data_IF_953037823787
#
_entry.id   IF_953037823787
#
_cell.length_a   1.000
_cell.length_b   1.000
_cell.length_c   1.000
_cell.angle_alpha   90.00
_cell.angle_beta   90.00
_cell.angle_gamma   90.00
#
_symmetry.space_group_name_H-M   'P 1'
#
loop_
_entity.id
_entity.type
_entity.pdbx_description
1 polymer ?
#
# COMPACT_ATOMS: atom_id res chain seq x y z
N UNK A 1 -58.59 -32.70 41.47
CA UNK A 1 -57.47 -31.58 41.56
C UNK A 1 -56.45 -31.37 42.09
N UNK A 2 -56.19 -32.38 42.83
CA UNK A 2 -54.26 -32.05 43.33
C UNK A 2 -53.62 -33.11 42.45
N UNK A 3 -53.78 -33.54 41.65
CA UNK A 3 -53.21 -34.82 40.40
C UNK A 3 -52.62 -33.46 39.75
N UNK A 4 -53.67 -32.90 39.18
CA UNK A 4 -53.31 -31.65 38.12
C UNK A 4 -52.15 -30.80 38.50
N UNK A 5 -52.17 -29.83 39.62
CA UNK A 5 -51.24 -29.11 40.00
C UNK A 5 -49.97 -29.65 39.97
N UNK A 6 -50.12 -31.17 40.57
CA UNK A 6 -48.60 -31.49 40.29
C UNK A 6 -47.64 -31.91 39.50
N UNK A 7 -48.71 -32.06 38.14
CA UNK A 7 -48.37 -32.00 36.81
C UNK A 7 -47.91 -30.96 36.15
N UNK A 8 -48.40 -29.82 36.73
CA UNK A 8 -48.16 -28.66 36.44
C UNK A 8 -46.84 -28.13 36.96
N UNK A 9 -46.41 -27.90 38.17
CA UNK A 9 -45.51 -28.30 39.11
C UNK A 9 -43.83 -28.85 38.51
N UNK A 10 -44.46 -29.79 38.12
CA UNK A 10 -43.00 -30.65 37.60
C UNK A 10 -43.13 -30.36 35.36
N UNK A 11 -43.71 -29.63 35.12
CA UNK A 11 -43.41 -28.90 33.83
C UNK A 11 -43.11 -27.50 34.06
N UNK A 12 -43.49 -26.52 35.11
CA UNK A 12 -42.66 -25.70 35.71
C UNK A 12 -41.17 -25.65 35.55
N UNK A 13 -41.25 -26.66 36.53
CA UNK A 13 -39.73 -27.08 37.17
C UNK A 13 -38.61 -27.68 36.03
N UNK A 14 -39.63 -28.45 34.83
CA UNK A 14 -38.41 -29.10 34.03
C UNK A 14 -38.56 -27.73 33.13
N UNK A 15 -39.06 -26.95 32.60
CA UNK A 15 -38.58 -25.15 31.82
C UNK A 15 -38.11 -24.82 32.35
N UNK A 16 -37.74 -24.30 33.82
CA UNK A 16 -37.13 -23.82 34.77
C UNK A 16 -35.48 -24.29 34.60
N UNK A 17 -35.50 -25.58 34.86
CA UNK A 17 -33.95 -26.40 34.67
C UNK A 17 -33.57 -26.63 33.57
N UNK A 18 -34.25 -26.55 32.53
CA UNK A 18 -34.19 -26.56 30.52
C UNK A 18 -33.71 -25.33 30.61
N UNK A 19 -33.88 -23.98 30.95
CA UNK A 19 -33.68 -22.59 30.74
C UNK A 19 -32.38 -22.78 31.44
N UNK A 20 -32.14 -22.86 32.92
CA UNK A 20 -30.69 -22.67 33.58
C UNK A 20 -30.12 -23.39 32.86
N UNK A 21 -30.05 -25.00 32.26
CA UNK A 21 -29.36 -25.55 31.85
C UNK A 21 -28.77 -24.91 29.92
N UNK A 22 -29.62 -24.47 29.63
CA UNK A 22 -29.26 -23.58 28.33
C UNK A 22 -28.39 -22.37 28.57
N UNK A 23 -28.36 -21.76 29.56
CA UNK A 23 -27.22 -21.05 30.19
C UNK A 23 -26.38 -21.50 30.58
N UNK A 24 -26.26 -22.36 31.22
CA UNK A 24 -24.92 -22.89 31.57
C UNK A 24 -23.72 -23.65 30.79
N UNK A 25 -25.21 -24.47 29.81
CA UNK A 25 -24.08 -24.90 28.08
C UNK A 25 -24.39 -23.95 27.57
N UNK A 26 -24.03 -22.82 27.19
CA UNK A 26 -23.44 -22.28 26.11
C UNK A 26 -22.99 -22.96 25.34
N UNK A 27 -23.45 -23.73 24.34
CA UNK A 27 -22.59 -24.59 22.81
C UNK A 27 -20.92 -23.41 23.05
N UNK A 28 -20.18 -24.21 23.89
CA UNK A 28 -18.95 -23.46 23.17
C UNK A 28 -18.73 -24.15 21.88
N UNK A 29 -18.53 -23.23 21.01
CA UNK A 29 -18.50 -23.80 19.63
C UNK A 29 -16.54 -23.56 19.89
N UNK A 30 -16.22 -24.85 20.10
CA UNK A 30 -15.15 -25.20 20.49
C UNK A 30 -14.68 -25.36 18.86
N UNK A 31 -14.08 -24.07 18.46
CA UNK A 31 -13.21 -24.15 17.16
C UNK A 31 -12.51 -24.94 17.17
N UNK A 32 -12.78 -26.40 16.92
CA UNK A 32 -12.11 -27.46 16.75
C UNK A 32 -11.50 -27.44 15.67
N UNK A 33 -9.65 -27.45 15.83
CA UNK A 33 -8.87 -26.50 15.27
C UNK A 33 -8.88 -27.70 13.64
N UNK A 34 -10.03 -28.55 13.51
CA UNK A 34 -10.58 -28.60 12.43
C UNK A 34 -10.91 -27.86 11.19
N UNK A 35 -11.88 -27.00 11.85
CA UNK A 35 -12.45 -25.44 10.98
C UNK A 35 -11.25 -24.85 10.81
N UNK A 36 -10.08 -24.54 11.19
CA UNK A 36 -9.14 -23.73 10.93
C UNK A 36 -8.22 -24.83 9.35
N UNK A 37 -8.08 -25.99 9.59
CA UNK A 37 -7.46 -27.07 8.81
C UNK A 37 -8.44 -27.25 7.72
N UNK A 38 -9.64 -27.23 7.73
CA UNK A 38 -10.40 -27.36 6.38
C UNK A 38 -10.81 -25.70 5.92
N UNK A 39 -10.50 -25.00 6.49
CA UNK A 39 -10.86 -23.50 5.45
C UNK A 39 -9.15 -23.52 4.93
N UNK A 40 -8.15 -24.17 5.40
CA UNK A 40 -6.92 -23.80 5.00
C UNK A 40 -6.97 -24.59 3.66
N UNK A 41 -6.47 -26.01 3.76
CA UNK A 41 -7.30 -27.22 2.57
C UNK A 41 -8.09 -26.93 1.85
N UNK A 42 -9.48 -25.74 1.65
CA UNK A 42 -10.39 -25.13 0.57
C UNK A 42 -9.45 -24.11 0.30
N UNK A 43 -9.11 -23.05 0.99
CA UNK A 43 -8.30 -21.99 0.30
C UNK A 43 -7.05 -22.20 -0.66
N UNK A 44 -6.16 -23.14 -0.14
CA UNK A 44 -5.36 -24.22 -0.83
C UNK A 44 -5.55 -24.62 -2.34
N UNK A 45 -6.63 -25.16 -2.08
CA UNK A 45 -7.42 -25.92 -3.43
C UNK A 45 -7.99 -25.06 -4.46
N UNK A 46 -8.27 -24.04 -3.93
CA UNK A 46 -9.08 -23.00 -4.66
C UNK A 46 -7.98 -22.02 -5.38
N UNK A 47 -6.61 -21.43 -4.67
CA UNK A 47 -5.75 -21.07 -5.03
C UNK A 47 -5.09 -22.24 -6.22
N UNK A 48 -4.77 -23.42 -6.02
CA UNK A 48 -4.58 -24.23 -6.30
C UNK A 48 -5.22 -24.58 -8.07
N UNK A 49 -6.12 -24.56 -8.13
CA UNK A 49 -7.28 -24.70 -9.02
C UNK A 49 -7.27 -23.16 -10.11
N UNK A 50 -7.63 -22.28 -9.48
CA UNK A 50 -7.11 -20.93 -10.53
C UNK A 50 -5.67 -20.60 -10.98
N UNK A 51 -4.78 -21.21 -10.41
CA UNK A 51 -3.55 -21.61 -10.81
C UNK A 51 -3.28 -22.77 -12.55
N UNK A 52 -3.78 -23.70 -11.95
CA UNK A 52 -4.05 -25.16 -12.74
C UNK A 52 -4.50 -24.67 -14.29
N UNK A 53 -5.91 -23.82 -14.05
CA UNK A 53 -6.63 -23.57 -15.36
C UNK A 53 -6.28 -22.48 -15.72
N UNK A 54 -4.63 -21.72 -15.06
CA UNK A 54 -4.95 -19.92 -15.92
C UNK A 54 -5.58 -19.13 -15.93
N UNK A 55 -6.60 -19.03 -14.70
CA UNK A 55 -7.42 -18.18 -14.53
C UNK A 55 -6.73 -17.13 -13.72
N UNK A 56 -5.86 -17.58 -12.81
CA UNK A 56 -5.36 -16.17 -11.98
C UNK A 56 -4.67 -15.41 -12.82
N UNK A 57 -3.63 -15.84 -13.60
CA UNK A 57 -2.69 -14.88 -14.33
C UNK A 57 -4.23 -14.34 -15.34
N UNK A 58 -4.79 -14.99 -15.59
CA UNK A 58 -5.95 -13.88 -16.38
C UNK A 58 -6.60 -13.04 -16.07
N UNK A 59 -7.25 -13.25 -14.64
CA UNK A 59 -8.12 -12.74 -13.56
C UNK A 59 -6.56 -11.07 -12.98
N UNK A 60 -5.35 -11.46 -12.77
CA UNK A 60 -4.55 -10.86 -12.14
C UNK A 60 -4.16 -9.66 -13.47
N UNK A 61 -3.73 -10.21 -14.63
CA UNK A 61 -3.13 -9.02 -15.69
C UNK A 61 -4.47 -8.37 -16.68
N UNK A 62 -5.86 -8.96 -16.61
CA UNK A 62 -6.37 -8.09 -17.40
C UNK A 62 -7.16 -7.52 -16.42
N UNK A 63 -6.92 -7.09 -15.43
CA UNK A 63 -7.53 -6.63 -13.98
C UNK A 63 -9.38 -7.03 -13.94
N UNK A 64 -9.48 -8.30 -14.09
CA UNK A 64 -11.22 -8.47 -13.98
C UNK A 64 -11.20 -9.06 -12.73
N UNK A 65 -11.65 -7.81 -11.79
CA UNK A 65 -12.19 -8.27 -11.14
C UNK A 65 -13.50 -9.10 -10.34
N UNK A 66 -14.66 -8.93 -11.46
CA UNK A 66 -15.76 -8.73 -11.81
C UNK A 66 -15.51 -10.51 -11.62
N UNK A 67 -14.60 -10.78 -12.69
CA UNK A 67 -14.97 -12.53 -12.91
C UNK A 67 -14.18 -12.89 -11.76
N UNK A 68 -13.13 -12.47 -10.91
CA UNK A 68 -12.58 -13.09 -10.25
C UNK A 68 -13.40 -13.09 -8.84
N UNK A 69 -14.41 -11.68 -8.38
CA UNK A 69 -15.67 -12.19 -7.33
C UNK A 69 -16.46 -13.13 -7.83
N UNK A 70 -17.03 -13.19 -8.97
CA UNK A 70 -18.03 -14.54 -9.52
C UNK A 70 -16.99 -15.99 -8.87
N UNK A 71 -15.89 -16.22 -9.40
CA UNK A 71 -15.03 -17.50 -8.84
C UNK A 71 -15.20 -17.25 -8.13
N UNK A 72 -14.72 -16.98 -7.01
CA UNK A 72 -14.98 -16.99 -5.25
C UNK A 72 -16.12 -16.71 -4.60
N UNK A 73 -17.20 -16.39 -5.62
CA UNK A 73 -18.51 -16.50 -4.53
C UNK A 73 -19.17 -18.09 -5.44
N UNK A 74 -18.63 -18.28 -6.16
CA UNK A 74 -18.95 -19.69 -6.10
C UNK A 74 -18.38 -21.01 -5.93
N UNK A 75 -17.09 -20.65 -6.07
CA UNK A 75 -16.36 -21.64 -5.14
C UNK A 75 -16.30 -21.79 -3.46
N UNK A 76 -16.52 -20.67 -3.22
CA UNK A 76 -16.50 -20.91 -1.81
C UNK A 76 -17.99 -20.71 -1.26
N UNK A 77 -18.23 -21.82 0.10
CA UNK A 77 -19.24 -21.59 1.00
C UNK A 77 -20.06 -20.48 1.06
N UNK A 78 -21.14 -20.55 1.23
CA UNK A 78 -22.05 -18.81 1.59
C UNK A 78 -21.62 -18.64 2.93
N UNK A 79 -21.42 -19.56 3.79
CA UNK A 79 -21.08 -19.57 4.91
C UNK A 79 -19.57 -18.75 5.55
N UNK A 80 -18.30 -19.16 4.37
CA UNK A 80 -17.00 -18.69 4.16
C UNK A 80 -16.99 -16.97 3.36
N UNK A 81 -16.39 -16.20 3.67
CA UNK A 81 -16.40 -14.56 3.79
C UNK A 81 -15.08 -15.00 3.14
N UNK A 82 -14.56 -13.80 2.26
CA UNK A 82 -13.09 -13.61 1.76
C UNK A 82 -12.44 -12.35 1.71
N UNK A 83 -11.36 -12.10 1.28
CA UNK A 83 -10.52 -10.91 0.99
C UNK A 83 -9.35 -11.31 -0.11
N UNK A 84 -9.37 -10.86 -1.30
CA UNK A 84 -8.53 -11.00 -1.81
C UNK A 84 -7.56 -9.61 -2.42
N UNK A 85 -6.24 -9.91 -2.10
CA UNK A 85 -5.27 -9.12 -1.91
C UNK A 85 -4.05 -9.39 -3.58
N UNK A 86 -4.13 -8.89 -4.46
CA UNK A 86 -2.56 -9.26 -5.02
C UNK A 86 -1.44 -8.01 -5.78
N UNK A 87 -0.33 -8.39 -5.35
CA UNK A 87 0.62 -7.54 -5.13
C UNK A 87 1.89 -7.88 -6.25
N UNK A 88 1.82 -6.92 -6.47
CA UNK A 88 3.32 -7.23 -7.67
C UNK A 88 4.59 -7.40 -6.86
N UNK A 89 5.44 -8.55 -7.05
CA UNK A 89 6.49 -8.84 -5.84
C UNK A 89 7.50 -7.83 -7.32
N UNK A 90 8.48 -6.87 -6.42
CA UNK A 90 9.15 -6.41 -6.86
C UNK A 90 10.33 -7.18 -8.05
N UNK A 91 10.18 -6.45 -9.34
CA UNK A 91 10.53 -7.06 -10.62
C UNK A 91 12.54 -7.20 -9.97
N UNK A 92 13.52 -8.22 -10.24
CA UNK A 92 14.73 -7.90 -10.33
C UNK A 92 15.32 -6.59 -10.50
N UNK A 93 14.63 -5.77 -11.20
CA UNK A 93 14.60 -4.99 -12.23
C UNK A 93 13.99 -3.51 -12.61
N UNK A 94 13.69 -2.50 -11.65
CA UNK A 94 13.33 -1.29 -11.72
C UNK A 94 13.63 -0.28 -13.14
N UNK A 95 12.77 -0.11 -13.81
CA UNK A 95 13.23 0.93 -14.77
C UNK A 95 12.58 2.09 -14.36
N UNK A 96 13.48 3.39 -14.25
CA UNK A 96 13.24 4.52 -14.19
C UNK A 96 13.36 5.90 -15.12
N UNK A 97 12.42 6.32 -15.14
CA UNK A 97 12.69 7.51 -16.29
C UNK A 97 13.09 8.80 -15.56
N UNK A 98 13.77 9.13 -16.38
CA UNK A 98 14.03 10.92 -15.56
C UNK A 98 13.99 12.03 -16.60
N UNK A 99 13.58 13.19 -16.59
CA UNK A 99 13.27 14.27 -17.57
C UNK A 99 14.58 15.19 -17.89
N UNK A 100 15.71 14.70 -16.80
CA UNK A 100 16.94 15.44 -17.44
C UNK A 100 17.94 14.81 -16.75
N UNK A 101 18.99 14.90 -17.81
CA UNK A 101 20.47 14.37 -17.57
C UNK A 101 21.58 14.84 -16.01
N UNK A 102 20.51 15.44 -15.01
CA UNK A 102 20.76 16.14 -13.77
C UNK A 102 20.37 14.98 -13.09
N UNK A 103 18.94 14.82 -13.55
CA UNK A 103 18.26 13.92 -12.51
C UNK A 103 18.61 12.01 -12.90
N UNK A 104 19.16 12.06 -13.64
CA UNK A 104 19.69 10.66 -13.74
C UNK A 104 21.33 10.76 -13.38
N UNK A 105 21.96 11.38 -13.27
CA UNK A 105 23.45 11.81 -12.47
C UNK A 105 23.09 11.68 -10.99
N UNK A 106 22.63 12.57 -10.85
CA UNK A 106 21.65 12.58 -9.34
C UNK A 106 21.28 11.55 -8.58
N UNK A 107 20.67 10.41 -9.15
CA UNK A 107 19.79 9.40 -8.80
C UNK A 107 21.07 7.97 -8.96
N UNK A 108 21.50 8.36 -9.76
CA UNK A 108 22.97 7.33 -9.91
C UNK A 108 24.29 7.60 -8.62
N UNK A 109 24.42 8.77 -8.72
CA UNK A 109 25.13 8.93 -7.43
C UNK A 109 24.85 8.72 -6.19
N UNK A 110 23.47 8.61 -6.24
CA UNK A 110 23.00 8.25 -4.55
C UNK A 110 22.54 6.99 -4.30
N UNK A 111 21.99 6.03 -5.40
CA UNK A 111 21.78 4.58 -5.19
C UNK A 111 22.44 3.93 -6.24
N UNK A 112 23.06 4.18 -6.94
CA UNK A 112 24.03 3.46 -7.89
C UNK A 112 23.01 2.95 -9.02
N UNK A 113 23.54 1.48 -9.08
CA UNK A 113 22.78 0.59 -10.50
C UNK A 113 21.97 -0.72 -9.70
N UNK A 114 21.67 -0.47 -8.63
CA UNK A 114 21.54 -1.75 -7.45
C UNK A 114 21.33 -1.67 -6.11
N UNK A 115 20.10 -1.94 -5.59
CA UNK A 115 19.64 -1.89 -4.43
C UNK A 115 19.51 -3.27 -4.38
N UNK A 116 20.11 -3.34 -2.77
CA UNK A 116 20.17 -4.92 -1.69
C UNK A 116 18.99 -4.35 -0.66
N UNK A 117 17.96 -5.27 -0.89
CA UNK A 117 17.02 -5.42 0.22
C UNK A 117 16.60 -6.60 0.34
N UNK A 118 16.56 -7.03 1.71
CA UNK A 118 16.67 -8.25 2.25
C UNK A 118 18.21 -9.44 1.72
N UNK A 119 17.15 -10.71 0.99
CA UNK A 119 18.47 -11.61 0.28
C UNK A 119 18.51 -11.23 -0.61
N UNK A 120 17.60 -10.04 -1.82
CA UNK A 120 17.21 -9.86 -3.11
C UNK A 120 18.58 -8.47 -3.66
N UNK A 121 19.03 -9.08 -4.72
CA UNK A 121 19.63 -7.86 -5.52
C UNK A 121 18.85 -7.27 -6.42
N UNK A 122 18.30 -5.71 -6.83
CA UNK A 122 17.30 -5.37 -7.41
C UNK A 122 18.37 -4.18 -8.24
N UNK A 123 18.08 -4.93 -9.43
CA UNK A 123 18.96 -3.92 -10.51
C UNK A 123 17.65 -2.50 -11.06
N UNK A 124 18.41 -1.01 -10.72
CA UNK A 124 18.02 -0.13 -11.21
C UNK A 124 18.37 0.25 -12.74
N UNK A 125 17.87 0.18 -14.19
CA UNK A 125 17.78 0.49 -15.05
C UNK A 125 17.21 2.04 -14.85
N UNK A 126 18.37 3.23 -15.30
CA UNK A 126 17.75 4.42 -15.28
C UNK A 126 17.89 5.19 -16.43
N UNK A 127 16.93 5.64 -17.25
CA UNK A 127 17.29 6.24 -18.11
C UNK A 127 16.10 7.41 -18.63
N UNK A 128 17.19 8.50 -19.35
CA UNK A 128 16.54 9.62 -19.53
C UNK A 128 15.01 9.77 -20.61
N UNK A 129 14.49 10.40 -20.57
CA UNK A 129 13.27 10.46 -21.05
C UNK A 129 12.31 11.71 -20.91
N UNK A 130 11.28 11.95 -22.30
CA UNK A 130 10.45 13.17 -22.18
C UNK A 130 8.71 12.31 -21.29
N UNK A 131 8.23 13.39 -21.12
CA UNK A 131 6.83 13.51 -21.02
C UNK A 131 5.87 12.52 -22.03
N UNK A 132 6.31 12.93 -23.36
CA UNK A 132 5.39 12.32 -24.25
C UNK A 132 6.32 11.13 -24.65
N UNK A 133 7.11 10.59 -24.29
CA UNK A 133 7.26 9.00 -24.66
C UNK A 133 8.16 8.27 -23.71
N UNK A 134 7.26 7.87 -22.94
CA UNK A 134 6.86 6.97 -21.52
C UNK A 134 7.41 5.55 -21.96
N UNK A 135 8.33 5.04 -21.89
CA UNK A 135 8.71 3.89 -21.82
C UNK A 135 7.94 3.15 -20.99
N UNK A 136 6.96 2.20 -21.80
CA UNK A 136 5.34 1.14 -21.07
C UNK A 136 6.50 0.50 -19.74
N UNK A 137 7.63 0.10 -19.80
CA UNK A 137 8.40 -0.78 -18.59
C UNK A 137 8.49 0.03 -17.22
N UNK A 138 8.86 1.23 -17.71
CA UNK A 138 9.05 2.36 -16.64
C UNK A 138 7.41 2.38 -15.68
N UNK A 139 8.15 2.13 -14.20
CA UNK A 139 7.74 1.81 -12.79
C UNK A 139 7.64 3.63 -12.49
N UNK A 140 8.60 3.89 -12.29
CA UNK A 140 9.04 5.52 -11.49
C UNK A 140 9.43 6.33 -12.55
N UNK A 141 8.80 7.89 -12.48
CA UNK A 141 9.65 8.65 -13.03
C UNK A 141 10.06 9.61 -11.83
N UNK A 142 11.49 10.04 -11.78
CA UNK A 142 11.93 10.92 -11.05
C UNK A 142 12.55 12.41 -11.16
N UNK A 143 12.05 13.17 -10.74
CA UNK A 143 12.34 14.27 -10.65
C UNK A 143 13.04 14.79 -9.97
N UNK A 144 13.94 15.45 -10.16
CA UNK A 144 15.35 16.76 -8.88
C UNK A 144 15.29 18.12 -9.56
N UNK A 145 14.57 19.02 -8.75
CA UNK A 145 14.28 20.31 -8.69
C UNK A 145 13.00 20.40 -9.54
N UNK A 146 12.79 21.92 -9.49
CA UNK A 146 11.45 22.44 -10.01
C UNK A 146 11.34 22.29 -11.51
N UNK A 147 10.76 21.60 -12.16
CA UNK A 147 10.14 21.69 -13.31
C UNK A 147 8.45 21.66 -13.51
N UNK A 148 8.07 22.99 -14.30
CA UNK A 148 6.58 22.65 -15.03
C UNK A 148 6.08 21.69 -15.49
N UNK A 149 5.07 20.79 -14.70
CA UNK A 149 4.52 19.74 -14.54
C UNK A 149 2.85 19.65 -15.57
N UNK A 150 2.33 20.67 -15.65
CA UNK A 150 0.96 21.58 -16.22
C UNK A 150 1.08 20.72 -17.68
N UNK A 151 2.04 21.30 -18.58
CA UNK A 151 1.88 20.58 -20.07
C UNK A 151 2.25 19.43 -19.83
N UNK A 152 2.34 18.50 -19.20
CA UNK A 152 1.94 17.13 -18.88
C UNK A 152 1.05 16.25 -18.48
N UNK A 153 -0.07 17.34 -17.79
CA UNK A 153 -0.89 16.47 -17.44
C UNK A 153 -1.64 14.87 -17.65
N UNK A 154 -1.61 15.79 -19.39
CA UNK A 154 -2.40 14.26 -19.27
C UNK A 154 -1.77 12.85 -19.38
N UNK A 155 -0.52 13.20 -19.72
CA UNK A 155 0.73 11.79 -19.46
C UNK A 155 0.95 11.51 -18.25
N UNK A 156 1.14 12.34 -17.34
CA UNK A 156 1.19 11.99 -15.80
C UNK A 156 0.15 11.20 -15.43
N UNK A 157 -1.12 11.62 -15.81
CA UNK A 157 -2.29 10.99 -15.55
C UNK A 157 -2.31 9.56 -15.97
N UNK A 158 -2.49 9.85 -17.43
CA UNK A 158 -2.20 8.06 -17.75
C UNK A 158 -1.22 7.31 -17.37
N UNK A 159 -0.10 8.12 -16.77
CA UNK A 159 1.15 7.41 -15.94
C UNK A 159 0.66 6.66 -14.78
N UNK A 160 0.36 7.34 -14.05
CA UNK A 160 -0.33 7.01 -12.57
C UNK A 160 -1.82 5.98 -12.63
N UNK A 161 -2.28 6.43 -13.68
CA UNK A 161 -3.85 5.47 -14.06
C UNK A 161 -3.32 4.01 -14.24
N UNK A 162 -1.48 3.72 -15.17
CA UNK A 162 -0.95 2.72 -14.99
C UNK A 162 -0.58 1.68 -14.13
N UNK A 163 -0.35 2.78 -12.78
CA UNK A 163 -0.31 2.44 -11.77
C UNK A 163 1.77 2.54 -11.31
N UNK A 164 1.64 4.06 -12.08
CA UNK A 164 3.09 4.40 -12.43
C UNK A 164 3.55 5.44 -11.08
N UNK A 165 4.63 5.50 -10.73
CA UNK A 165 4.65 6.09 -9.58
C UNK A 165 5.68 7.65 -9.85
N UNK A 166 5.66 8.75 -9.41
CA UNK A 166 6.57 9.89 -9.54
C UNK A 166 6.90 10.34 -8.53
N UNK A 167 7.65 10.43 -8.51
CA UNK A 167 8.76 11.30 -6.68
C UNK A 167 9.57 11.88 -7.48
N UNK A 168 8.92 13.31 -7.04
CA UNK A 168 9.57 14.63 -6.84
C UNK A 168 10.05 15.02 -6.09
N UNK A 169 11.49 15.66 -6.17
CA UNK A 169 12.08 16.13 -4.60
C UNK A 169 12.70 17.42 -5.34
N UNK A 170 12.09 18.38 -4.79
CA UNK A 170 12.10 20.08 -4.93
C UNK A 170 11.53 20.62 -3.87
N UNK A 171 12.46 21.70 -3.52
CA UNK A 171 12.07 22.58 -2.69
C UNK A 171 10.69 23.57 -3.57
N UNK A 172 9.99 23.97 -3.18
CA UNK A 172 9.00 24.41 -3.84
C UNK A 172 8.35 25.88 -3.06
N UNK A 173 8.26 27.06 -4.13
CA UNK A 173 7.83 28.72 -3.47
C UNK A 173 6.58 28.19 -4.21
N UNK A 174 5.61 29.17 -3.42
CA UNK A 174 3.86 29.31 -3.75
C UNK A 174 3.44 29.31 -4.69
N UNK A 175 4.09 30.16 -5.67
CA UNK A 175 3.82 30.48 -7.13
C UNK A 175 3.33 29.00 -7.48
N UNK A 176 4.59 27.92 -7.16
CA UNK A 176 4.78 26.55 -7.72
C UNK A 176 3.91 25.76 -7.05
N UNK A 177 3.67 25.31 -5.83
CA UNK A 177 2.72 24.52 -5.40
C UNK A 177 1.52 25.11 -5.88
N UNK A 178 1.21 26.23 -6.18
CA UNK A 178 -0.47 26.60 -6.65
C UNK A 178 -0.37 26.44 -8.70
N UNK A 179 0.67 25.09 -8.95
CA UNK A 179 0.81 24.89 -9.84
C UNK A 179 -0.44 23.85 -10.28
N UNK A 180 -1.04 24.21 -10.45
CA UNK A 180 -2.50 23.04 -10.56
C UNK A 180 -2.08 21.22 -10.34
N UNK A 181 -1.02 20.70 -11.20
CA UNK A 181 -1.04 19.29 -10.96
C UNK A 181 -0.08 18.85 -10.02
N UNK A 182 0.64 19.70 -9.31
CA UNK A 182 1.33 19.65 -7.72
C UNK A 182 -0.03 19.14 -6.66
N UNK A 183 -1.14 20.89 -6.66
CA UNK A 183 -2.04 20.47 -6.34
C UNK A 183 -2.92 19.40 -6.19
N UNK A 184 -3.67 19.37 -7.43
CA UNK A 184 -4.28 17.87 -7.55
C UNK A 184 -3.71 16.50 -7.54
N UNK A 185 -2.93 16.59 -8.51
CA UNK A 185 -2.23 15.30 -8.33
C UNK A 185 -1.16 15.03 -7.05
N UNK A 186 -0.58 15.78 -6.53
CA UNK A 186 0.44 15.76 -5.27
C UNK A 186 -0.17 15.91 -3.98
N UNK A 187 -1.24 16.26 -3.99
CA UNK A 187 -1.95 17.00 -3.20
C UNK A 187 -1.29 18.06 -1.88
N UNK A 188 -0.11 19.12 -2.79
CA UNK A 188 0.33 19.48 -2.36
C UNK A 188 -0.22 20.89 -2.03
N UNK A 189 -0.64 21.53 -0.66
CA UNK A 189 -1.07 22.59 0.18
C UNK A 189 -0.11 23.81 1.12
N UNK A 190 -0.30 25.19 0.17
CA UNK A 190 0.85 25.74 0.87
C UNK A 190 0.56 26.19 2.33
N UNK A 191 1.62 25.78 3.09
CA UNK A 191 0.78 26.10 4.37
C UNK A 191 1.29 27.81 5.05
N UNK A 192 1.80 28.55 4.49
CA UNK A 192 2.38 29.82 4.53
C UNK A 192 3.90 29.98 4.50
N UNK A 193 4.60 31.19 4.34
CA UNK A 193 6.07 31.42 4.91
C UNK A 193 6.57 30.97 6.28
N UNK A 194 7.12 30.25 6.30
CA UNK A 194 7.50 29.58 7.04
C UNK A 194 8.89 29.76 7.51
N UNK A 195 9.73 30.50 7.87
CA UNK A 195 11.04 30.41 8.03
C UNK A 195 11.32 29.39 8.91
N UNK A 196 11.59 28.20 8.71
CA UNK A 196 12.27 27.62 10.70
C UNK A 196 13.36 26.92 9.55
N UNK A 197 14.38 27.02 10.80
CA UNK A 197 15.44 26.13 10.72
C UNK A 197 15.31 24.82 11.52
N UNK A 198 14.76 23.69 11.61
CA UNK A 198 14.18 22.70 12.11
C UNK A 198 14.99 21.49 11.56
N UNK A 199 16.12 21.00 12.82
CA UNK A 199 17.09 20.03 12.93
C UNK A 199 16.50 18.33 12.90
N UNK A 200 15.22 18.26 12.77
CA UNK A 200 14.46 16.95 13.65
C UNK A 200 13.29 16.30 12.98
N UNK A 201 13.55 15.59 11.59
CA UNK A 201 12.33 15.04 11.05
C UNK A 201 11.80 13.91 11.84
N UNK A 202 10.43 13.76 12.31
CA UNK A 202 9.95 12.47 12.69
C UNK A 202 9.16 11.95 11.71
N UNK A 203 9.38 10.93 11.42
CA UNK A 203 8.46 9.72 11.01
C UNK A 203 7.46 9.52 11.52
N UNK A 204 6.05 9.67 10.60
CA UNK A 204 4.31 9.15 11.32
C UNK A 204 4.60 7.36 11.11
N UNK A 205 5.12 6.60 11.89
CA UNK A 205 4.97 5.38 12.42
C UNK A 205 3.86 4.51 11.53
N UNK A 206 2.49 5.02 11.98
CA UNK A 206 1.45 5.15 12.28
C UNK A 206 1.06 5.09 10.23
N UNK A 207 1.02 6.67 9.65
CA UNK A 207 1.12 6.57 8.46
C UNK A 207 2.03 5.57 7.78
N UNK A 208 3.23 5.39 7.88
CA UNK A 208 4.45 4.73 7.01
C UNK A 208 3.28 3.32 7.31
N UNK A 209 2.75 2.72 8.17
CA UNK A 209 2.51 1.52 8.14
C UNK A 209 1.41 1.21 7.24
N UNK A 210 0.60 2.43 7.60
CA UNK A 210 -0.81 2.35 6.58
C UNK A 210 -0.57 2.19 4.73
N UNK A 211 0.70 3.64 4.66
CA UNK A 211 1.07 3.39 3.24
C UNK A 211 2.15 2.23 2.79
N UNK A 212 1.65 0.85 3.89
CA UNK A 212 2.90 -0.05 3.86
C UNK A 212 4.39 0.27 3.33
N UNK A 213 4.91 2.07 3.46
CA UNK A 213 6.31 2.36 3.33
C UNK A 213 7.00 1.85 4.47
N UNK A 214 6.44 1.68 5.18
CA UNK A 214 7.72 1.05 6.60
C UNK A 214 8.21 -0.36 5.97
N UNK A 215 7.39 -1.20 5.50
CA UNK A 215 8.23 -2.56 4.61
C UNK A 215 9.58 -1.95 4.62
N UNK A 216 9.87 -1.40 3.87
CA UNK A 216 11.07 -0.64 3.42
C UNK A 216 12.32 -0.08 4.17
N UNK A 217 12.23 0.16 5.43
CA UNK A 217 12.32 1.19 6.02
C UNK A 217 13.49 -0.11 6.91
N UNK A 218 14.81 -0.66 6.40
CA UNK A 218 15.94 -1.19 7.06
C UNK A 218 16.02 -0.47 7.70
N UNK A 219 16.58 0.47 7.82
CA UNK A 219 17.80 0.93 9.23
C UNK A 219 16.76 2.05 9.53
N UNK A 220 16.04 2.37 9.32
CA UNK A 220 15.49 4.34 9.72
C UNK A 220 14.99 4.24 10.98
N UNK A 221 15.44 4.09 12.09
CA UNK A 221 14.65 4.04 13.71
C UNK A 221 14.05 5.94 13.47
N UNK A 222 14.65 7.19 13.54
CA UNK A 222 14.83 8.11 13.73
C UNK A 222 15.44 8.98 12.61
N UNK A 223 14.81 9.35 11.94
CA UNK A 223 15.48 10.75 10.77
C UNK A 223 16.02 11.96 11.79
N UNK A 224 17.68 12.17 12.55
CA UNK A 224 17.48 12.99 12.62
C UNK A 224 18.75 13.72 11.81
N UNK A 225 18.30 15.32 11.53
CA UNK A 225 19.31 15.90 10.79
C UNK A 225 19.98 17.15 11.44
N UNK A 226 21.42 17.09 11.85
CA UNK A 226 21.85 17.44 12.71
C UNK A 226 22.93 19.42 11.96
N UNK A 227 21.87 19.56 11.09
CA UNK A 227 22.18 20.76 10.18
C UNK A 227 21.02 21.73 10.14
N UNK A 228 20.97 22.85 10.67
CA UNK A 228 20.13 23.87 9.73
C UNK A 228 19.58 24.09 8.17
N UNK A 229 18.76 23.44 8.43
CA UNK A 229 17.85 23.67 6.93
C UNK A 229 17.69 25.26 6.84
N UNK A 230 18.47 26.23 5.78
CA UNK A 230 17.82 27.18 5.61
C UNK A 230 16.61 26.78 4.97
N UNK A 231 15.79 26.62 5.31
CA UNK A 231 14.36 26.94 4.31
C UNK A 231 13.91 27.65 3.90
N UNK A 232 14.83 28.89 2.92
CA UNK A 232 14.69 29.69 2.77
C UNK A 232 13.54 30.09 1.69
N UNK A 233 12.58 30.31 2.73
CA UNK A 233 10.81 30.72 2.18
C UNK A 233 10.19 29.60 1.72
N UNK A 234 11.10 29.15 1.25
CA UNK A 234 10.56 28.24 -0.35
C UNK A 234 9.63 27.02 -0.07
N UNK A 235 9.71 26.42 1.60
CA UNK A 235 8.70 25.32 0.98
C UNK A 235 7.96 24.60 2.80
N UNK A 236 6.83 25.66 2.73
CA UNK A 236 5.73 25.28 3.74
C UNK A 236 4.75 24.22 2.98
N UNK A 237 5.21 23.57 2.93
CA UNK A 237 3.59 22.42 2.58
C UNK A 237 2.96 21.99 3.72
N UNK A 238 1.77 22.23 4.12
CA UNK A 238 0.95 22.05 5.12
C UNK A 238 1.16 20.52 5.38
N UNK A 239 0.89 20.36 6.58
CA UNK A 239 1.10 19.07 7.20
C UNK A 239 -0.54 18.19 7.41
N UNK A 240 -0.50 17.17 6.91
CA UNK A 240 -2.02 16.70 6.47
C UNK A 240 -2.28 15.21 6.62
N UNK A 241 -2.70 14.31 6.26
CA UNK A 241 -3.00 13.11 6.64
C UNK A 241 -2.24 12.09 5.63
N UNK A 242 -1.37 13.08 4.47
CA UNK A 242 -0.78 12.18 3.41
C UNK A 242 0.95 12.14 3.90
N UNK A 243 1.11 13.13 4.91
CA UNK A 243 2.28 13.36 5.73
C UNK A 243 2.95 12.51 6.28
N UNK A 244 3.91 11.76 5.44
CA UNK A 244 4.84 10.64 6.26
C UNK A 244 5.75 11.38 7.46
N UNK A 245 6.68 12.30 6.55
CA UNK A 245 7.90 13.15 7.42
C UNK A 245 7.34 13.85 7.61
N UNK A 246 7.47 14.49 9.04
CA UNK A 246 7.67 16.16 9.10
C UNK A 246 8.48 16.54 10.32
N UNK A 247 8.53 17.60 10.26
CA UNK A 247 9.86 18.50 10.60
C UNK A 247 9.02 18.68 12.22
N UNK A 248 10.19 18.68 13.48
CA UNK A 248 9.93 18.63 14.85
C UNK A 248 9.58 19.85 15.08
N UNK A 249 9.66 21.11 13.92
CA UNK A 249 9.35 22.36 14.22
C UNK A 249 8.67 22.93 13.79
N UNK A 250 7.85 23.03 13.65
CA UNK A 250 6.97 23.76 12.34
C UNK A 250 5.75 22.91 12.07
N UNK A 251 5.12 23.33 11.28
CA UNK A 251 3.89 22.95 10.95
C UNK A 251 3.99 22.02 9.40
N UNK A 252 5.30 22.07 8.92
CA UNK A 252 5.92 21.66 7.83
C UNK A 252 5.94 20.12 7.21
N UNK A 253 5.68 19.41 5.96
CA UNK A 253 6.16 18.27 5.83
C UNK A 253 7.70 18.49 4.98
N UNK A 254 7.63 17.31 5.40
CA UNK A 254 8.78 16.97 4.57
C UNK A 254 8.85 15.82 2.85
N UNK A 255 8.22 14.96 3.85
CA UNK A 255 7.55 13.65 2.97
C UNK A 255 6.05 13.72 3.13
N UNK A 256 5.87 13.86 1.63
CA UNK A 256 4.45 13.70 1.77
C UNK A 256 4.18 12.47 0.25
N UNK A 257 3.10 11.99 0.68
CA UNK A 257 2.72 10.17 0.13
C UNK A 257 1.07 10.16 -0.45
N UNK A 258 1.21 10.36 -1.97
CA UNK A 258 -0.62 10.42 -2.11
C UNK A 258 -0.70 8.92 -3.23
N UNK A 259 -1.67 8.53 -2.92
CA UNK A 259 -2.21 7.44 -3.45
C UNK A 259 -3.31 7.33 -4.38
N UNK A 260 -3.23 7.09 -5.55
CA UNK A 260 -4.35 7.16 -6.71
C UNK A 260 -4.72 6.28 -6.98
N UNK A 261 -5.81 5.27 -6.58
CA UNK A 261 -6.55 4.37 -7.10
C UNK A 261 -7.59 4.34 -8.10
N UNK A 262 -7.07 3.40 -9.10
CA UNK A 262 -7.53 3.37 -10.29
C UNK A 262 -7.63 1.66 -10.70
N UNK A 263 -8.75 1.74 -11.80
CA UNK A 263 -9.23 0.76 -11.98
C UNK A 263 -8.10 -0.11 -12.73
N UNK A 264 -6.38 0.54 -13.12
CA UNK A 264 -5.67 -0.56 -13.81
C UNK A 264 -4.35 -0.76 -12.40
N UNK A 265 -4.48 0.20 -11.49
CA UNK A 265 -3.18 0.29 -10.83
C UNK A 265 -3.82 1.09 -9.73
N UNK A 266 -2.70 1.28 -8.39
CA UNK A 266 -2.49 2.59 -8.03
C UNK A 266 -1.10 2.91 -8.16
N UNK A 267 -1.69 4.17 -9.02
CA UNK A 267 -0.42 5.18 -8.92
C UNK A 267 -0.20 5.81 -7.97
N UNK A 268 1.33 6.28 -7.64
CA UNK A 268 2.00 7.10 -6.90
C UNK A 268 2.32 8.30 -6.94
N UNK A 269 2.35 9.39 -5.89
CA UNK A 269 3.00 10.40 -5.97
C UNK A 269 3.62 10.86 -4.70
N UNK A 270 5.01 10.54 -5.03
CA UNK A 270 6.04 10.91 -3.63
C UNK A 270 6.49 12.38 -4.07
N UNK A 271 6.64 13.60 -2.87
CA UNK A 271 6.99 14.64 -2.71
C UNK A 271 7.93 14.69 -1.91
N UNK A 272 9.03 14.85 -1.65
CA UNK A 272 10.45 15.44 -1.19
C UNK A 272 11.28 16.90 -1.08
N UNK A 273 10.88 17.37 0.19
CA UNK A 273 11.29 19.03 0.42
C UNK A 273 12.65 19.00 -0.33
N UNK A 274 13.67 18.40 0.17
CA UNK A 274 14.67 18.62 -0.33
C UNK A 274 15.58 17.18 -0.15
N UNK A 275 16.56 17.56 -0.56
CA UNK A 275 17.85 16.07 -0.45
C UNK A 275 18.89 16.78 -0.60
N UNK A 276 19.79 16.23 0.34
CA UNK A 276 21.51 16.32 0.16
C UNK A 276 22.43 15.48 0.73
N UNK A 277 22.42 14.49 0.10
CA UNK A 277 22.71 13.12 0.06
C UNK A 277 23.65 12.78 1.58
N UNK A 278 22.34 12.36 2.75
CA UNK A 278 23.07 11.85 3.47
C UNK A 278 22.65 10.70 3.62
N UNK A 279 23.10 9.70 4.41
CA UNK A 279 22.57 8.38 4.62
C UNK A 279 21.52 8.10 4.77
N UNK A 280 20.48 8.56 5.63
CA UNK A 280 19.56 8.45 5.52
C UNK A 280 18.23 8.61 4.77
N UNK A 281 19.21 10.04 4.28
CA UNK A 281 18.28 10.29 2.88
C UNK A 281 18.49 9.13 1.77
N UNK A 282 19.32 8.86 1.53
CA UNK A 282 19.77 7.83 0.42
C UNK A 282 18.99 6.57 0.90
N UNK A 283 18.79 6.20 2.14
CA UNK A 283 18.32 4.91 2.66
C UNK A 283 16.63 5.38 2.24
N UNK A 284 16.15 6.42 2.89
CA UNK A 284 15.00 6.77 2.52
C UNK A 284 14.36 7.04 1.27
N UNK A 285 15.36 7.41 0.52
CA UNK A 285 15.07 7.29 -1.16
C UNK A 285 14.90 5.86 -1.83
N UNK A 286 16.18 5.32 -1.42
CA UNK A 286 16.03 3.93 -1.92
C UNK A 286 14.46 2.89 -1.60
N UNK A 287 14.47 3.54 -0.11
CA UNK A 287 12.64 2.76 0.45
C UNK A 287 11.83 3.19 -0.38
N UNK A 288 11.28 4.80 -1.15
CA UNK A 288 10.40 5.41 -1.34
C UNK A 288 10.48 4.50 -2.97
N UNK A 289 11.89 4.28 -3.59
CA UNK A 289 11.68 3.63 -5.02
C UNK A 289 11.19 2.12 -4.97
N UNK A 290 11.88 1.68 -4.16
CA UNK A 290 10.93 0.03 -3.49
C UNK A 290 9.92 -0.14 -3.56
N UNK A 291 9.04 0.70 -3.15
CA UNK A 291 8.00 0.66 -2.39
C UNK A 291 6.71 1.40 -3.85
N UNK A 292 7.62 2.40 -4.47
CA UNK A 292 7.00 3.00 -5.56
C UNK A 292 6.97 2.22 -6.75
N UNK A 293 7.84 0.57 -6.71
CA UNK A 293 8.00 -0.02 -7.82
C UNK A 293 6.96 -1.14 -7.52
N UNK A 294 6.49 -1.22 -6.49
CA UNK A 294 5.32 -2.31 -5.89
C UNK A 294 3.92 -1.95 -6.63
N UNK A 295 3.56 -2.50 -7.48
CA UNK A 295 2.06 -2.31 -8.04
C UNK A 295 0.96 -3.43 -7.10
N UNK A 296 0.33 -2.65 -6.54
CA UNK A 296 -1.08 -3.06 -5.99
C UNK A 296 -1.86 -3.07 -6.58
N UNK A 297 -2.23 -4.54 -7.60
CA UNK A 297 -2.87 -4.51 -8.73
C UNK A 297 -4.49 -4.69 -8.26
N UNK A 298 -4.57 -5.28 -7.32
CA UNK A 298 -6.11 -5.86 -7.23
C UNK A 298 -6.19 -5.87 -5.33
N UNK A 299 -7.08 -5.76 -4.61
CA UNK A 299 -7.78 -5.84 -3.39
C UNK A 299 -9.75 -5.82 -3.59
N UNK A 300 -9.79 -7.20 -3.61
CA UNK A 300 -11.52 -7.16 -3.23
C UNK A 300 -11.68 -7.83 -1.96
N UNK A 301 -12.85 -6.93 -1.50
CA UNK A 301 -12.60 -6.72 -0.16
C UNK A 301 -14.58 -7.26 -0.20
N UNK A 302 -14.90 -8.66 0.64
CA UNK A 302 -16.53 -8.72 0.87
C UNK A 302 -16.63 -8.14 1.75
N UNK A 303 -16.55 -8.64 2.80
CA UNK A 303 -16.67 -7.96 4.40
C UNK A 303 -15.43 -7.83 5.26
N UNK A 304 -15.81 -7.06 6.34
CA UNK A 304 -14.67 -6.89 7.51
C UNK A 304 -13.94 -8.39 7.91
N UNK A 305 -12.24 -8.45 7.91
CA UNK A 305 -12.02 -9.24 8.03
C UNK A 305 -12.33 -9.63 10.07
N UNK A 306 -12.21 -10.51 10.34
CA UNK A 306 -12.41 -10.57 11.98
C UNK A 306 -11.60 -11.02 12.52
N UNK A 307 -10.89 -11.41 13.97
CA UNK A 307 -9.78 -11.71 14.51
C UNK A 307 -9.14 -12.91 13.78
N UNK A 308 -10.35 -13.82 13.66
CA UNK A 308 -9.86 -15.31 13.33
C UNK A 308 -9.95 -15.41 11.83
N UNK A 309 -9.17 -15.49 10.99
CA UNK A 309 -9.06 -15.50 9.56
C UNK A 309 -7.94 -16.66 9.51
N UNK A 310 -7.87 -17.36 8.28
CA UNK A 310 -7.07 -18.19 7.49
C UNK A 310 -6.20 -17.66 6.24
N UNK A 311 -4.94 -17.19 5.98
CA UNK A 311 -4.15 -16.37 4.67
C UNK A 311 -3.65 -17.64 4.10
N UNK A 312 -3.76 -17.68 2.69
CA UNK A 312 -2.91 -18.24 1.62
C UNK A 312 -2.16 -17.43 0.98
N UNK A 313 -1.20 -17.91 0.41
CA UNK A 313 -0.44 -16.99 -0.31
C UNK A 313 0.29 -17.59 -1.58
N UNK A 314 0.23 -17.28 -2.77
CA UNK A 314 1.03 -17.97 -4.01
C UNK A 314 1.46 -16.90 -5.05
N UNK A 315 2.84 -17.09 -5.32
CA UNK A 315 3.92 -16.38 -6.05
C UNK A 315 3.45 -17.18 -7.16
N UNK A 316 3.25 -16.65 -8.37
CA UNK A 316 3.30 -16.64 -9.92
C UNK A 316 3.82 -15.25 -10.48
N UNK A 317 3.23 -16.03 -11.89
CA UNK A 317 3.40 -14.80 -13.17
C UNK A 317 4.80 -14.48 -14.25
N UNK A 318 5.32 -15.46 -13.47
CA UNK A 318 6.68 -15.84 -14.90
C UNK A 318 7.41 -14.56 -15.36
N UNK A 319 7.36 -13.91 -16.01
CA UNK A 319 8.06 -12.56 -16.26
C UNK A 319 7.31 -11.20 -15.31
N UNK A 320 6.24 -11.78 -15.28
CA UNK A 320 5.69 -10.43 -14.28
C UNK A 320 5.51 -10.86 -12.91
N UNK A 321 6.09 -11.27 -12.24
CA UNK A 321 5.64 -11.86 -10.63
C UNK A 321 4.88 -11.06 -10.02
N UNK A 322 4.03 -11.51 -9.45
CA UNK A 322 2.72 -11.65 -8.10
C UNK A 322 2.80 -11.94 -6.98
N UNK A 323 2.23 -11.50 -6.21
CA UNK A 323 1.90 -12.48 -4.81
C UNK A 323 0.85 -12.31 -4.96
N UNK A 324 0.05 -13.44 -4.81
CA UNK A 324 -1.46 -13.73 -4.16
C UNK A 324 -1.99 -13.95 -3.21
N UNK A 325 -2.70 -12.66 -2.39
CA UNK A 325 -2.84 -13.37 -0.95
C UNK A 325 -4.31 -13.36 -0.86
N UNK A 326 -5.10 -14.95 -0.52
CA UNK A 326 -6.31 -15.34 -0.48
C UNK A 326 -6.65 -15.07 1.46
N UNK A 327 -7.43 -14.63 1.57
CA UNK A 327 -7.70 -14.82 3.03
C UNK A 327 -9.30 -15.04 3.18
N UNK A 328 -9.50 -15.59 3.81
CA UNK A 328 -10.87 -16.91 4.37
C UNK A 328 -11.33 -16.51 5.59
N UNK A 329 -12.71 -16.58 5.91
CA UNK A 329 -13.46 -16.61 7.56
C UNK A 329 -14.57 -17.38 7.26
N UNK A 330 -14.42 -18.01 8.69
CA UNK A 330 -16.00 -18.17 8.62
C UNK A 330 -17.46 -17.39 9.00
N UNK A 331 -18.50 -17.24 8.40
CA UNK A 331 -19.56 -15.74 8.71
C UNK A 331 -20.72 -16.60 9.44
N UNK A 332 -20.76 -16.15 10.61
CA UNK A 332 -21.24 -16.98 11.65
C UNK A 332 -22.41 -15.92 12.01
#
# INVERSE_FOLDING_TARGET
MKGFIRILEAIIASIILLTALSFFFKPQIISTGWDSILLKTTANDIVASLYFNGSMSKFVFENDDKGMNEYFGNALPKTTGYSVSVYNIPSHNIYIGTLSNDDEVMLRSVIGNEIKYRDRQIFLYVKNMTMDDIDPKTKIIFIYGYTSLNPYKTAINNFLDRGGTIILISSLAQNQVNDGILNETFDLVWGGSGSGSGNLYNIDNTKAASYKISNYFQNISSFSKSTSFDFDGASSIQVDEKTVIKSSFGSNSYVKINEHVTRYGNGKTVWMADYTSRNEENELLKALILWGSEDFKMDLYDKKIPDEYTKVFYAGGGAEPFLFELTIWNIF
#
